data_IF_457777142713
#
_entry.id   IF_457777142713
#
_cell.length_a   1.000
_cell.length_b   1.000
_cell.length_c   1.000
_cell.angle_alpha   90.00
_cell.angle_beta   90.00
_cell.angle_gamma   90.00
#
_symmetry.space_group_name_H-M   'P 1'
#
loop_
_entity.id
_entity.type
_entity.pdbx_description
1 polymer ?
#
# COMPACT_ATOMS: atom_id res chain seq x y z
N UNK A 1 46.11 9.46 -53.09
CA UNK A 1 44.92 9.78 -52.39
C UNK A 1 45.54 8.82 -51.24
N UNK A 2 44.82 8.93 -50.34
CA UNK A 2 44.13 9.55 -49.53
C UNK A 2 45.17 9.42 -48.05
N UNK A 3 45.36 10.81 -46.93
CA UNK A 3 45.84 11.12 -45.55
C UNK A 3 44.94 10.16 -44.83
N UNK A 4 45.06 9.49 -43.75
CA UNK A 4 44.35 9.87 -42.31
C UNK A 4 44.87 10.05 -41.31
N UNK A 5 45.10 11.52 -40.85
CA UNK A 5 45.29 12.18 -39.38
C UNK A 5 45.65 10.78 -38.31
N UNK A 6 45.78 11.00 -37.62
CA UNK A 6 46.77 11.40 -36.04
C UNK A 6 45.90 10.89 -35.03
N UNK A 7 46.33 10.89 -33.85
CA UNK A 7 47.64 10.85 -32.78
C UNK A 7 47.16 10.85 -31.64
N UNK A 8 47.86 9.75 -30.73
CA UNK A 8 47.72 8.70 -29.58
C UNK A 8 49.01 9.64 -28.76
N UNK A 9 48.36 10.48 -27.56
CA UNK A 9 49.65 10.37 -27.09
C UNK A 9 50.02 9.63 -25.81
N UNK A 10 51.02 8.92 -25.67
CA UNK A 10 51.35 8.10 -24.61
C UNK A 10 52.92 8.65 -23.65
N UNK A 11 52.62 8.91 -22.28
CA UNK A 11 54.05 8.73 -21.47
C UNK A 11 54.07 9.34 -20.36
N UNK A 12 53.92 8.47 -19.19
CA UNK A 12 54.64 7.86 -18.44
C UNK A 12 55.90 8.59 -17.77
N UNK A 13 56.50 8.46 -16.53
CA UNK A 13 57.44 8.21 -15.67
C UNK A 13 56.63 7.59 -14.04
N UNK A 14 56.59 6.20 -14.19
CA UNK A 14 58.05 5.94 -12.91
C UNK A 14 57.93 6.46 -11.66
N UNK A 15 58.11 5.52 -10.26
CA UNK A 15 58.74 4.66 -9.79
C UNK A 15 59.58 5.31 -8.62
N UNK A 16 59.02 4.68 -7.24
CA UNK A 16 60.41 4.71 -6.23
C UNK A 16 60.03 3.86 -5.44
N UNK A 17 60.63 2.36 -5.05
CA UNK A 17 60.40 1.15 -4.57
C UNK A 17 61.46 1.67 -3.05
N UNK A 18 61.41 1.23 -2.16
CA UNK A 18 62.51 0.53 -0.97
C UNK A 18 62.12 0.00 0.03
N UNK A 19 62.66 -0.94 0.52
CA UNK A 19 63.14 -1.02 1.75
C UNK A 19 61.68 -2.06 3.03
N UNK A 20 61.75 -3.45 3.19
CA UNK A 20 61.46 -4.05 4.14
C UNK A 20 61.99 -3.11 5.79
N UNK A 21 61.48 -3.36 7.06
CA UNK A 21 61.74 -4.01 7.69
C UNK A 21 60.62 -5.02 9.24
N UNK A 22 61.17 -6.39 9.43
CA UNK A 22 60.60 -6.63 10.45
C UNK A 22 59.79 -6.20 12.07
N UNK A 23 58.92 -6.87 12.64
CA UNK A 23 58.39 -6.65 13.88
C UNK A 23 57.73 -7.66 13.76
N UNK A 24 57.87 -8.76 15.33
CA UNK A 24 56.71 -9.54 15.26
C UNK A 24 56.38 -8.81 16.85
N UNK A 25 54.71 -9.26 16.45
CA UNK A 25 53.87 -9.59 17.58
C UNK A 25 52.75 -10.76 17.82
N UNK A 26 53.00 -11.50 18.59
CA UNK A 26 52.10 -12.60 18.90
C UNK A 26 51.13 -11.41 19.64
N UNK A 27 50.05 -12.19 19.02
CA UNK A 27 48.69 -11.25 20.17
C UNK A 27 47.80 -13.04 19.28
N UNK A 28 47.32 -13.88 20.53
CA UNK A 28 46.37 -14.57 21.49
C UNK A 28 45.36 -15.07 20.60
N UNK A 29 45.06 -15.91 20.08
CA UNK A 29 43.42 -16.69 19.97
C UNK A 29 42.59 -16.27 21.00
N UNK A 30 41.64 -15.57 20.51
CA UNK A 30 40.35 -15.22 21.69
C UNK A 30 39.44 -15.26 20.73
N UNK A 31 39.04 -16.33 20.39
CA UNK A 31 38.01 -16.37 19.60
C UNK A 31 36.80 -16.38 20.46
N UNK A 32 36.21 -14.66 20.74
CA UNK A 32 34.83 -14.43 21.40
C UNK A 32 33.94 -14.92 20.44
N UNK A 33 33.21 -16.10 20.53
CA UNK A 33 31.86 -16.91 20.07
C UNK A 33 31.20 -15.44 20.31
N UNK A 34 30.78 -14.42 19.82
CA UNK A 34 29.49 -13.94 19.66
C UNK A 34 28.32 -15.05 19.47
N UNK A 35 27.92 -15.24 20.53
CA UNK A 35 26.41 -15.56 20.87
C UNK A 35 25.28 -14.57 19.83
N UNK A 36 25.18 -15.00 18.96
CA UNK A 36 24.48 -14.13 17.72
C UNK A 36 22.91 -14.40 18.72
N UNK A 37 22.63 -13.23 19.16
CA UNK A 37 20.94 -13.56 20.00
C UNK A 37 20.04 -13.26 18.97
N UNK A 38 19.43 -14.49 19.20
CA UNK A 38 18.37 -14.71 17.63
C UNK A 38 17.54 -13.67 18.26
N UNK A 39 17.80 -12.95 16.57
CA UNK A 39 16.40 -11.87 16.63
C UNK A 39 15.47 -12.24 16.36
N UNK A 40 14.53 -11.34 17.01
CA UNK A 40 12.81 -12.00 16.83
C UNK A 40 12.49 -11.65 15.43
N UNK A 41 11.94 -13.28 15.20
CA UNK A 41 11.69 -13.06 13.72
C UNK A 41 10.11 -12.74 13.37
N UNK A 42 9.67 -11.34 13.00
CA UNK A 42 8.81 -10.58 12.62
C UNK A 42 8.12 -11.16 11.22
N UNK A 43 7.10 -11.21 11.10
CA UNK A 43 6.96 -11.52 9.97
C UNK A 43 5.38 -10.48 9.43
N UNK A 44 5.38 -10.02 8.38
CA UNK A 44 3.79 -9.03 8.64
C UNK A 44 2.80 -10.73 8.14
N UNK A 45 2.05 -10.38 9.32
CA UNK A 45 0.38 -11.22 8.90
C UNK A 45 -0.71 -11.43 8.42
N UNK A 46 -1.04 -9.48 7.97
CA UNK A 46 -2.09 -9.41 7.43
C UNK A 46 -2.10 -8.19 7.20
N UNK A 47 -3.32 -7.71 7.10
CA UNK A 47 -3.43 -6.43 6.32
C UNK A 47 -4.65 -5.64 7.50
N UNK A 48 -4.46 -4.72 7.93
CA UNK A 48 -5.57 -4.19 8.99
C UNK A 48 -5.95 -2.97 8.69
N UNK A 49 -5.61 -2.05 7.48
CA UNK A 49 -6.68 -0.76 7.74
C UNK A 49 -5.70 -0.20 6.13
N UNK A 50 -6.54 0.63 5.68
CA UNK A 50 -6.18 1.58 4.23
C UNK A 50 -6.35 3.01 5.21
N UNK A 51 -5.84 4.15 5.06
CA UNK A 51 -5.89 5.23 4.97
C UNK A 51 -6.44 6.25 3.36
N UNK A 52 -7.28 6.57 3.35
CA UNK A 52 -7.90 6.96 2.00
C UNK A 52 -8.55 8.77 2.38
N UNK A 53 -8.10 9.80 1.92
CA UNK A 53 -8.73 11.28 1.53
C UNK A 53 -10.09 10.77 1.58
N UNK A 54 -11.43 11.74 1.81
CA UNK A 54 -12.70 11.91 1.30
C UNK A 54 -13.16 13.31 0.69
N UNK A 55 -13.69 13.62 0.37
CA UNK A 55 -14.25 15.34 -0.12
C UNK A 55 -15.75 15.23 0.23
N UNK A 56 -17.03 14.44 0.23
CA UNK A 56 -18.09 14.37 -0.01
C UNK A 56 -18.89 14.22 1.65
N UNK A 57 -17.96 14.03 2.71
CA UNK A 57 -18.11 13.81 4.27
C UNK A 57 -19.73 12.92 4.86
N UNK A 58 -20.80 14.05 4.41
CA UNK A 58 -22.21 13.44 4.87
C UNK A 58 -22.45 12.43 3.86
N UNK A 59 -22.27 12.75 2.40
CA UNK A 59 -22.49 11.46 1.15
C UNK A 59 -22.30 10.21 1.63
N UNK A 60 -21.18 10.37 1.60
CA UNK A 60 -20.08 8.90 2.00
C UNK A 60 -19.98 8.60 3.46
N UNK A 61 -20.56 9.07 4.54
CA UNK A 61 -21.40 8.38 5.69
C UNK A 61 -22.46 7.61 5.77
N UNK A 62 -23.60 8.53 4.93
CA UNK A 62 -24.67 8.07 4.58
C UNK A 62 -24.87 6.82 3.71
N UNK A 63 -23.92 6.99 2.61
CA UNK A 63 -23.60 5.64 1.21
C UNK A 63 -23.06 4.12 2.43
N UNK A 64 -21.92 4.50 3.30
CA UNK A 64 -21.42 3.17 3.97
C UNK A 64 -21.45 2.37 5.05
N UNK A 65 -22.52 3.54 5.67
CA UNK A 65 -23.64 3.13 6.51
C UNK A 65 -25.35 2.51 5.85
N UNK A 66 -25.13 2.53 4.99
CA UNK A 66 -26.31 2.18 3.70
C UNK A 66 -26.33 1.00 3.08
N UNK A 67 -24.94 0.88 2.95
CA UNK A 67 -24.41 -0.43 2.90
C UNK A 67 -24.37 -1.64 4.05
N UNK A 68 -24.63 -1.41 5.00
CA UNK A 68 -24.69 -1.95 6.84
C UNK A 68 -23.49 -2.07 6.85
N UNK A 69 -21.94 -1.23 6.85
CA UNK A 69 -20.76 -0.99 7.74
C UNK A 69 -20.87 0.04 8.99
N UNK A 70 -20.16 -0.69 10.05
CA UNK A 70 -20.37 0.00 11.03
C UNK A 70 -19.09 1.35 10.64
N UNK A 71 -19.52 2.56 10.96
CA UNK A 71 -18.75 3.79 10.89
C UNK A 71 -18.78 4.48 12.39
N UNK A 72 -17.53 4.45 13.00
CA UNK A 72 -16.85 6.17 13.79
C UNK A 72 -16.62 6.64 13.18
N UNK A 73 -16.87 7.90 13.90
CA UNK A 73 -16.74 9.04 13.25
C UNK A 73 -15.89 10.18 14.65
N UNK A 74 -14.69 11.14 14.71
CA UNK A 74 -14.20 11.39 14.84
C UNK A 74 -13.86 12.96 14.17
N UNK A 75 -13.77 14.31 14.22
CA UNK A 75 -13.52 15.39 14.24
C UNK A 75 -12.74 15.72 12.70
N UNK A 76 -11.46 14.67 13.01
CA UNK A 76 -10.65 14.62 11.42
C UNK A 76 -11.15 13.44 10.62
N UNK A 77 -11.45 12.67 11.31
CA UNK A 77 -11.36 10.98 10.35
C UNK A 77 -12.82 10.30 10.71
N UNK A 78 -13.50 9.12 9.57
CA UNK A 78 -14.17 8.56 9.76
C UNK A 78 -13.59 6.72 9.42
N UNK A 79 -13.74 6.17 10.59
CA UNK A 79 -13.30 4.57 10.46
C UNK A 79 -14.77 3.86 9.90
N UNK A 80 -14.61 3.24 8.76
CA UNK A 80 -16.05 2.35 8.41
C UNK A 80 -15.11 0.72 8.71
N UNK A 81 -15.64 -0.17 9.58
CA UNK A 81 -15.36 -0.95 9.46
C UNK A 81 -16.01 -2.32 8.76
N UNK A 82 -15.29 -3.22 8.22
CA UNK A 82 -15.18 -4.73 8.23
C UNK A 82 -15.02 -5.65 8.76
N UNK A 83 -15.25 -6.21 9.43
CA UNK A 83 -14.89 -7.37 10.22
C UNK A 83 -13.87 -6.68 11.51
N UNK A 84 -12.51 -7.45 10.96
CA UNK A 84 -11.63 -6.74 11.96
C UNK A 84 -10.59 -5.91 11.40
N UNK A 85 -11.03 -5.22 9.85
CA UNK A 85 -10.32 -5.30 9.49
C UNK A 85 -10.66 -3.29 9.29
N UNK A 86 -10.28 -1.86 8.81
CA UNK A 86 -11.11 -0.92 8.85
C UNK A 86 -10.84 -0.32 7.20
N UNK A 87 -11.15 1.03 7.12
CA UNK A 87 -11.16 2.03 5.82
C UNK A 87 -11.01 3.38 6.71
N UNK A 88 -10.10 3.86 7.05
CA UNK A 88 -10.12 5.27 7.71
C UNK A 88 -10.06 6.23 6.67
N UNK A 89 -11.24 6.99 6.79
CA UNK A 89 -11.47 7.99 5.44
C UNK A 89 -10.75 9.53 6.12
N UNK A 90 -9.67 9.95 5.68
CA UNK A 90 -9.59 11.45 6.42
C UNK A 90 -10.70 12.36 5.77
N UNK A 91 -10.97 13.55 6.95
CA UNK A 91 -11.68 14.73 6.07
C UNK A 91 -11.32 15.57 5.56
N UNK A 92 -12.08 16.65 5.00
CA UNK A 92 -10.99 17.40 4.57
C UNK A 92 -10.04 18.56 5.32
N UNK A 93 -10.73 18.83 6.39
CA UNK A 93 -9.95 19.72 7.75
C UNK A 93 -8.52 19.00 8.09
N UNK A 94 -8.69 17.55 8.08
CA UNK A 94 -7.20 17.12 8.57
C UNK A 94 -6.76 16.46 6.86
N UNK A 95 -7.14 16.23 5.52
CA UNK A 95 -6.52 15.90 4.64
C UNK A 95 -5.79 17.34 3.96
N UNK A 96 -6.50 18.46 4.00
CA UNK A 96 -6.21 19.62 3.76
C UNK A 96 -4.96 20.09 4.53
N UNK A 97 -5.19 20.20 5.43
CA UNK A 97 -4.02 20.37 6.34
C UNK A 97 -2.58 20.08 6.06
N UNK A 98 -1.76 21.20 5.92
CA UNK A 98 -0.33 21.00 4.84
C UNK A 98 0.83 20.42 6.02
N UNK A 99 -0.06 20.55 7.39
CA UNK A 99 0.73 20.11 8.67
C UNK A 99 1.00 18.50 8.54
N UNK A 100 -0.22 17.95 8.54
CA UNK A 100 -0.58 16.65 8.38
C UNK A 100 0.41 15.80 7.69
N UNK A 101 1.85 15.01 7.64
CA UNK A 101 2.35 14.73 6.78
C UNK A 101 2.51 13.61 6.59
N UNK A 102 1.94 12.52 7.62
CA UNK A 102 1.84 11.00 7.64
C UNK A 102 0.46 10.64 6.46
N UNK A 103 0.73 10.44 5.48
CA UNK A 103 0.30 10.35 4.86
C UNK A 103 0.63 10.20 3.24
N UNK A 104 0.23 9.57 2.31
CA UNK A 104 0.52 9.54 0.94
C UNK A 104 0.26 10.60 0.53
N UNK A 105 1.69 11.52 -0.19
CA UNK A 105 1.44 12.95 -0.45
C UNK A 105 0.45 12.88 -1.92
N UNK A 106 0.69 12.22 -2.58
CA UNK A 106 -0.57 12.18 -3.65
C UNK A 106 -1.40 11.79 -3.66
N UNK A 107 -2.31 11.45 -2.81
CA UNK A 107 -3.18 11.03 -2.65
C UNK A 107 -4.43 12.33 -1.95
N UNK A 108 -5.40 12.08 -3.11
CA UNK A 108 -6.54 13.00 -3.32
C UNK A 108 -7.78 12.18 -3.33
N UNK A 109 -9.05 12.60 -3.20
CA UNK A 109 -10.34 11.66 -3.98
C UNK A 109 -10.88 11.87 -5.23
N UNK A 110 -10.90 11.28 -5.53
CA UNK A 110 -10.98 9.50 -5.37
C UNK A 110 -9.44 8.88 -5.64
N UNK A 111 -8.90 7.96 -4.64
CA UNK A 111 -8.32 7.42 -5.27
C UNK A 111 -7.83 5.87 -4.29
N UNK A 112 -9.73 5.51 -3.89
CA UNK A 112 -9.40 3.81 -3.57
C UNK A 112 -9.79 3.17 -4.64
N UNK A 113 -9.37 1.60 -4.96
CA UNK A 113 -10.00 0.91 -5.37
C UNK A 113 -10.16 -0.41 -4.35
N UNK A 114 -11.33 -1.24 -3.84
CA UNK A 114 -11.58 -1.66 -2.84
C UNK A 114 -11.95 -2.84 -2.97
N UNK A 115 -11.77 -4.28 -2.51
CA UNK A 115 -12.53 -5.50 -2.83
C UNK A 115 -13.17 -5.90 -1.42
N UNK A 116 -14.28 -6.47 -1.17
CA UNK A 116 -15.17 -6.90 -0.22
C UNK A 116 -15.56 -8.14 -0.47
N UNK A 117 -15.43 -9.03 0.55
CA UNK A 117 -16.03 -10.59 0.25
C UNK A 117 -17.92 -10.39 0.86
N UNK A 118 -18.35 -10.85 -0.65
CA UNK A 118 -19.98 -10.92 0.21
C UNK A 118 -20.32 -11.94 0.41
N UNK A 119 -20.75 -12.69 1.75
CA UNK A 119 -20.98 -14.04 1.71
C UNK A 119 -22.38 -14.36 1.61
N UNK A 120 -23.01 -13.40 1.23
CA UNK A 120 -24.63 -13.88 1.28
C UNK A 120 -25.27 -14.43 -0.52
N UNK A 121 -26.20 -13.98 -1.18
CA UNK A 121 -26.64 -14.33 -2.34
C UNK A 121 -26.33 -13.21 -3.16
N UNK A 122 -25.96 -13.26 -4.70
CA UNK A 122 -26.31 -12.17 -6.02
C UNK A 122 -27.51 -11.43 -5.23
N UNK A 123 -28.58 -12.09 -5.50
CA UNK A 123 -29.98 -10.80 -5.16
C UNK A 123 -30.04 -10.36 -3.75
N UNK A 124 -29.14 -10.67 -2.85
CA UNK A 124 -29.42 -10.07 -1.73
C UNK A 124 -28.63 -8.83 -1.66
N UNK A 125 -26.72 -9.09 -2.54
CA UNK A 125 -26.37 -7.93 -2.70
C UNK A 125 -26.57 -7.14 -3.92
N UNK A 126 -27.36 -7.50 -4.82
CA UNK A 126 -28.08 -6.31 -5.46
C UNK A 126 -29.11 -5.40 -4.90
N UNK A 127 -30.25 -6.12 -4.13
CA UNK A 127 -30.74 -5.25 -3.36
C UNK A 127 -30.51 -4.72 -2.27
N UNK A 128 -29.17 -4.80 -1.58
CA UNK A 128 -28.22 -3.77 -0.80
C UNK A 128 -27.71 -2.36 -1.42
N UNK A 129 -27.47 -2.82 -2.69
CA UNK A 129 -26.73 -1.85 -3.25
C UNK A 129 -27.52 -1.00 -3.93
N UNK A 130 -28.56 -1.62 -4.19
CA UNK A 130 -29.90 -0.53 -4.58
C UNK A 130 -30.67 0.14 -3.60
N UNK A 131 -30.80 -0.45 -2.40
CA UNK A 131 -31.02 0.47 -1.24
C UNK A 131 -30.26 1.46 -0.62
N UNK A 132 -29.28 1.40 -1.11
CA UNK A 132 -27.86 2.18 -0.89
C UNK A 132 -27.64 2.94 -1.55
N UNK A 133 -28.15 3.16 -2.84
CA UNK A 133 -28.00 3.56 -4.12
C UNK A 133 -26.71 3.55 -4.57
N UNK A 134 -26.33 2.58 -4.63
CA UNK A 134 -25.29 2.36 -5.40
C UNK A 134 -25.79 1.66 -6.77
N UNK A 135 -25.16 2.84 -8.05
CA UNK A 135 -25.65 2.16 -9.36
C UNK A 135 -24.13 1.23 -9.58
N UNK A 136 -24.92 0.08 -10.04
CA UNK A 136 -23.66 -1.28 -10.67
C UNK A 136 -23.40 -0.45 -11.53
N UNK A 137 -21.97 -0.51 -11.97
CA UNK A 137 -21.12 -0.69 -13.25
C UNK A 137 -20.59 -1.16 -14.05
N UNK A 138 -20.14 -2.17 -13.37
CA UNK A 138 -20.09 -3.88 -14.04
C UNK A 138 -20.33 -5.01 -13.23
N UNK A 139 -20.64 -6.03 -13.71
CA UNK A 139 -20.64 -7.33 -13.50
C UNK A 139 -22.36 -7.73 -13.19
N UNK A 140 -22.46 -9.31 -12.68
CA UNK A 140 -21.27 -10.08 -12.19
C UNK A 140 -20.51 -10.53 -13.37
N UNK A 141 -19.02 -10.76 -13.07
CA UNK A 141 -17.66 -10.88 -13.95
C UNK A 141 -16.70 -11.84 -13.12
N UNK A 142 -16.18 -12.71 -13.62
CA UNK A 142 -15.31 -13.74 -13.38
C UNK A 142 -13.72 -12.67 -12.93
N UNK A 143 -13.22 -12.69 -11.69
CA UNK A 143 -12.18 -12.20 -11.05
C UNK A 143 -11.50 -13.14 -10.47
N UNK A 144 -10.16 -12.77 -10.15
CA UNK A 144 -9.73 -13.61 -9.27
C UNK A 144 -9.23 -13.03 -8.06
N UNK A 145 -9.66 -13.65 -6.65
CA UNK A 145 -10.16 -12.86 -5.70
C UNK A 145 -8.35 -13.61 -4.51
N UNK A 146 -8.35 -12.07 -3.45
CA UNK A 146 -7.42 -12.65 -2.44
C UNK A 146 -7.05 -13.56 -1.61
N UNK A 147 -8.35 -14.61 -1.18
CA UNK A 147 -8.31 -16.21 -1.53
C UNK A 147 -7.69 -16.90 -2.20
N UNK A 148 -6.73 -16.62 -2.87
CA UNK A 148 -6.65 -17.45 -4.48
C UNK A 148 -7.19 -18.30 -4.96
N UNK A 149 -8.70 -18.10 -4.86
CA UNK A 149 -9.93 -18.44 -5.26
C UNK A 149 -10.60 -17.67 -6.36
N UNK A 150 -11.29 -18.51 -7.84
CA UNK A 150 -11.90 -17.94 -8.54
C UNK A 150 -12.74 -17.26 -7.95
N UNK A 151 -13.78 -15.68 -8.28
CA UNK A 151 -14.84 -15.53 -7.56
C UNK A 151 -15.68 -14.89 -8.74
N UNK A 152 -16.76 -14.05 -8.20
CA UNK A 152 -18.12 -13.24 -9.14
C UNK A 152 -17.98 -12.24 -8.73
N UNK A 153 -17.67 -10.83 -9.52
CA UNK A 153 -17.33 -9.42 -8.84
C UNK A 153 -18.57 -8.70 -9.45
N UNK A 154 -19.65 -7.46 -8.70
CA UNK A 154 -19.81 -6.48 -8.91
C UNK A 154 -18.92 -5.29 -8.61
N UNK A 155 -19.22 -4.28 -9.41
CA UNK A 155 -18.53 -2.83 -9.42
C UNK A 155 -19.40 -2.00 -9.13
N UNK A 156 -18.95 -0.84 -8.19
CA UNK A 156 -19.98 0.20 -7.95
C UNK A 156 -19.23 1.40 -7.63
N UNK A 157 -19.38 2.49 -7.81
CA UNK A 157 -18.90 3.50 -7.13
C UNK A 157 -19.20 4.16 -5.94
N UNK A 158 -18.51 4.96 -4.71
CA UNK A 158 -18.82 5.57 -3.77
C UNK A 158 -19.00 7.08 -4.18
N UNK A 159 -19.74 7.82 -3.13
CA UNK A 159 -20.08 9.30 -3.53
C UNK A 159 -18.76 10.16 -4.03
N UNK A 160 -17.39 9.95 -3.54
CA UNK A 160 -16.52 10.95 -3.96
C UNK A 160 -16.20 9.92 -5.41
N UNK A 161 -16.74 9.13 -5.77
CA UNK A 161 -15.84 8.19 -6.82
C UNK A 161 -14.86 6.99 -6.19
N UNK A 162 -14.51 6.44 -5.34
CA UNK A 162 -13.71 5.29 -5.41
C UNK A 162 -14.07 3.85 -6.19
N UNK A 163 -13.61 2.98 -6.33
CA UNK A 163 -13.85 2.02 -6.59
C UNK A 163 -14.44 1.09 -6.01
N UNK A 164 -15.10 0.15 -5.59
CA UNK A 164 -15.92 -0.87 -4.27
C UNK A 164 -16.25 -2.07 -5.07
N UNK A 165 -15.33 -2.97 -5.56
CA UNK A 165 -16.18 -4.35 -5.71
C UNK A 165 -16.81 -5.29 -4.64
N UNK A 166 -17.25 -6.04 -4.56
CA UNK A 166 -18.05 -7.10 -4.25
C UNK A 166 -18.00 -7.86 -5.11
N UNK A 167 -16.99 -9.46 -4.26
CA UNK A 167 -16.38 -10.17 -4.85
C UNK A 167 -17.21 -11.94 -4.01
N UNK A 168 -17.98 -12.56 -4.83
CA UNK A 168 -18.62 -13.76 -4.47
C UNK A 168 -17.70 -14.89 -4.50
N UNK A 169 -17.16 -15.76 -3.60
CA UNK A 169 -16.34 -16.93 -3.83
C UNK A 169 -17.27 -18.00 -4.05
#
# INVERSE_FOLDING_TARGET
MTMTSAGYYTRIMERYTMRRNSSRRKFISGAVAATAAAQPSGSVRGFDHVALPMQNTGAMLAFYRALGFEVRESRAACSVYVGDQMINFHRPVLWQDASFTLRAPAAKPPCGDLCFVWDGTPVALKALLDRAGAKVIEGPVPRQGGRKKSGSSVYVRDPDGNLLEFIIY
#
